data_IF_129954554766
#
_entry.id   IF_129954554766
#
_cell.length_a   1.000
_cell.length_b   1.000
_cell.length_c   1.000
_cell.angle_alpha   90.00
_cell.angle_beta   90.00
_cell.angle_gamma   90.00
#
_symmetry.space_group_name_H-M   'P 1'
#
loop_
_entity.id
_entity.type
_entity.pdbx_description
1 polymer ?
#
# COMPACT_ATOMS: atom_id res chain seq x y z
N UNK A 1 -9.90 31.67 -77.22
CA UNK A 1 -10.87 32.60 -76.59
C UNK A 1 -11.77 31.30 -75.55
N UNK A 2 -11.87 31.41 -74.31
CA UNK A 2 -12.68 30.68 -73.48
C UNK A 2 -12.66 29.06 -73.47
N UNK A 3 -12.27 28.49 -72.70
CA UNK A 3 -12.86 27.87 -71.22
C UNK A 3 -13.14 26.45 -71.33
N UNK A 4 -12.17 25.59 -70.80
CA UNK A 4 -12.40 24.98 -69.57
C UNK A 4 -13.36 24.16 -69.58
N UNK A 5 -13.24 22.98 -69.33
CA UNK A 5 -13.72 21.58 -68.74
C UNK A 5 -12.85 20.66 -68.21
N UNK A 6 -12.92 19.95 -66.96
CA UNK A 6 -13.09 18.54 -66.54
C UNK A 6 -11.41 18.11 -65.88
N UNK A 7 -10.80 17.57 -65.35
CA UNK A 7 -11.52 16.48 -63.92
C UNK A 7 -10.58 15.95 -63.41
N UNK A 8 -10.77 15.82 -61.69
CA UNK A 8 -9.80 14.68 -61.05
C UNK A 8 -8.24 14.41 -61.20
N UNK A 9 -7.59 15.01 -60.02
CA UNK A 9 -6.55 14.46 -59.87
C UNK A 9 -6.25 13.99 -57.87
N UNK A 10 -6.59 12.53 -57.45
CA UNK A 10 -5.50 12.33 -56.48
C UNK A 10 -5.26 12.91 -55.16
N UNK A 11 -5.41 11.91 -53.79
CA UNK A 11 -4.95 12.37 -52.28
C UNK A 11 -3.25 12.21 -52.51
N UNK A 12 -3.16 12.82 -51.42
CA UNK A 12 -1.41 12.67 -50.85
C UNK A 12 -1.64 12.88 -49.53
N UNK A 13 -0.77 11.49 -48.71
CA UNK A 13 -0.16 11.74 -47.58
C UNK A 13 0.59 12.71 -47.03
N UNK A 14 0.61 13.02 -45.70
CA UNK A 14 1.95 13.86 -45.00
C UNK A 14 2.17 13.09 -44.23
N UNK A 15 3.20 12.38 -44.19
CA UNK A 15 4.27 12.24 -42.33
C UNK A 15 4.58 13.48 -42.52
N UNK A 16 4.54 14.29 -41.13
CA UNK A 16 5.68 15.21 -40.91
C UNK A 16 6.08 14.77 -39.83
N UNK A 17 7.75 14.55 -39.40
CA UNK A 17 8.19 14.07 -38.42
C UNK A 17 8.49 15.22 -37.76
N UNK A 18 8.75 15.12 -35.97
CA UNK A 18 9.70 15.32 -35.40
C UNK A 18 9.52 17.21 -35.04
N UNK A 19 9.31 17.58 -33.73
CA UNK A 19 9.14 18.66 -32.94
C UNK A 19 8.93 18.57 -31.75
N UNK A 20 10.25 18.50 -30.99
CA UNK A 20 10.67 18.62 -29.37
C UNK A 20 10.92 20.18 -29.13
N UNK A 21 9.53 20.31 -28.59
CA UNK A 21 9.91 21.32 -27.26
C UNK A 21 10.77 20.90 -26.21
N UNK A 22 11.90 21.30 -26.45
CA UNK A 22 13.27 21.45 -24.96
C UNK A 22 11.89 23.15 -24.52
N UNK A 23 11.32 22.76 -23.14
CA UNK A 23 11.30 23.61 -22.19
C UNK A 23 12.07 23.60 -21.30
N UNK A 24 13.30 24.40 -21.06
CA UNK A 24 13.54 24.26 -19.97
C UNK A 24 13.08 24.41 -18.56
N UNK A 25 13.63 23.78 -17.18
CA UNK A 25 13.32 24.12 -15.98
C UNK A 25 13.09 25.38 -15.35
N UNK A 26 11.53 25.69 -14.94
CA UNK A 26 11.83 26.47 -13.53
C UNK A 26 10.04 26.44 -13.89
N UNK A 27 9.14 25.40 -13.06
CA UNK A 27 7.86 25.04 -12.91
C UNK A 27 7.92 24.31 -11.72
N UNK A 28 7.72 25.12 -10.75
CA UNK A 28 7.26 24.91 -9.46
C UNK A 28 5.99 24.25 -9.29
N UNK A 29 5.60 22.84 -9.97
CA UNK A 29 4.22 22.40 -9.68
C UNK A 29 3.80 22.05 -8.61
N UNK A 30 3.06 23.28 -8.06
CA UNK A 30 2.03 23.34 -7.31
C UNK A 30 0.24 22.84 -7.88
N UNK A 31 0.32 20.98 -8.13
CA UNK A 31 -1.04 20.80 -9.15
C UNK A 31 -1.79 21.60 -7.53
N UNK A 32 -2.84 22.23 -8.03
CA UNK A 32 -3.41 22.29 -6.77
C UNK A 32 -5.01 21.25 -6.84
N UNK A 33 -5.08 20.94 -5.88
CA UNK A 33 -5.83 19.66 -5.20
C UNK A 33 -7.25 20.07 -5.97
N UNK A 34 -7.81 19.34 -6.62
CA UNK A 34 -8.91 19.33 -7.46
C UNK A 34 -10.37 19.46 -5.79
N UNK A 35 -10.97 20.92 -5.23
CA UNK A 35 -11.29 20.56 -4.13
C UNK A 35 -12.65 20.24 -3.93
N UNK A 36 -13.32 19.67 -5.47
CA UNK A 36 -14.69 19.20 -5.69
C UNK A 36 -14.64 17.85 -5.67
N UNK A 37 -13.20 17.35 -6.08
CA UNK A 37 -13.03 15.91 -5.87
C UNK A 37 -13.32 15.46 -4.09
N UNK A 38 -12.46 15.88 -3.82
CA UNK A 38 -12.01 15.80 -2.08
C UNK A 38 -13.30 15.89 -1.14
N UNK A 39 -13.98 17.40 -1.30
CA UNK A 39 -15.54 17.69 -0.65
C UNK A 39 -16.49 16.39 -1.21
N UNK A 40 -16.78 15.70 -2.50
CA UNK A 40 -17.47 14.55 -2.42
C UNK A 40 -16.90 13.64 -1.77
N UNK A 41 -15.53 13.71 -1.86
CA UNK A 41 -15.04 12.62 -0.69
C UNK A 41 -15.36 12.51 0.83
N UNK A 42 -14.92 14.00 1.54
CA UNK A 42 -15.30 14.25 2.72
C UNK A 42 -16.45 13.60 3.18
N UNK A 43 -17.84 13.90 2.30
CA UNK A 43 -19.45 13.10 2.39
C UNK A 43 -19.62 11.70 2.55
N UNK A 44 -18.89 11.29 1.91
CA UNK A 44 -18.41 9.53 1.55
C UNK A 44 -18.01 8.37 3.01
N UNK A 45 -17.45 9.70 3.53
CA UNK A 45 -16.23 8.90 4.74
C UNK A 45 -16.95 9.41 6.06
N UNK A 46 -17.87 9.29 6.37
CA UNK A 46 -18.48 9.10 7.38
C UNK A 46 -18.89 8.29 8.12
N UNK A 47 -19.36 6.93 7.40
CA UNK A 47 -20.43 6.32 7.06
C UNK A 47 -19.72 4.20 7.21
N UNK A 48 -18.54 4.36 6.98
CA UNK A 48 -17.20 3.37 7.71
C UNK A 48 -17.83 2.97 9.14
N UNK A 49 -18.93 2.08 9.28
CA UNK A 49 -18.76 1.48 10.58
C UNK A 49 -18.60 0.03 10.43
N UNK A 50 -18.51 -0.88 9.65
CA UNK A 50 -17.93 -2.36 9.38
C UNK A 50 -17.05 -2.43 8.43
N UNK A 51 -16.05 -2.66 9.29
CA UNK A 51 -14.29 -3.03 8.38
C UNK A 51 -14.27 -4.30 8.66
N UNK A 52 -13.40 -5.36 7.64
CA UNK A 52 -13.45 -6.15 7.89
C UNK A 52 -11.82 -6.84 7.06
N UNK A 53 -11.32 -7.15 7.31
CA UNK A 53 -9.90 -7.70 6.71
C UNK A 53 -10.14 -9.00 6.88
N UNK A 54 -9.28 -9.13 5.25
CA UNK A 54 -9.86 -10.22 4.51
C UNK A 54 -8.69 -11.10 4.01
N UNK A 55 -7.42 -10.28 4.03
CA UNK A 55 -5.62 -10.56 3.14
C UNK A 55 -5.73 -10.76 1.80
N UNK A 56 -6.64 -11.70 1.33
CA UNK A 56 -6.47 -11.90 -0.51
C UNK A 56 -7.85 -12.22 -0.69
N UNK A 57 -8.50 -11.40 -1.64
CA UNK A 57 -9.82 -11.63 -2.19
C UNK A 57 -9.90 -13.03 -3.02
N UNK A 58 -8.91 -13.47 -3.62
CA UNK A 58 -8.50 -14.42 -5.00
C UNK A 58 -7.84 -15.79 -4.43
N UNK A 59 -7.90 -15.69 -3.31
CA UNK A 59 -7.08 -17.10 -2.63
C UNK A 59 -8.20 -18.60 -2.13
N UNK A 60 -7.47 -19.58 -3.02
CA UNK A 60 -7.95 -20.62 -2.93
C UNK A 60 -8.70 -20.95 -4.10
N UNK A 61 -9.52 -19.44 -4.82
CA UNK A 61 -10.78 -19.49 -5.85
C UNK A 61 -10.26 -20.13 -7.29
N UNK A 62 -8.86 -19.96 -7.87
CA UNK A 62 -8.57 -21.18 -8.98
C UNK A 62 -8.33 -22.33 -8.63
N UNK A 63 -8.02 -23.14 -7.70
CA UNK A 63 -7.30 -23.41 -6.97
C UNK A 63 -8.25 -25.27 -8.14
N UNK A 64 -7.96 -26.48 -9.12
CA UNK A 64 -8.63 -26.86 -9.19
C UNK A 64 -9.73 -27.68 -8.45
N UNK A 65 -9.50 -27.99 -7.06
CA UNK A 65 -10.07 -28.88 -5.87
C UNK A 65 -11.49 -28.12 -5.27
N UNK A 66 -11.27 -26.56 -6.08
CA UNK A 66 -12.36 -25.60 -5.53
C UNK A 66 -12.04 -25.47 -3.88
N UNK A 67 -11.35 -24.89 -3.32
CA UNK A 67 -10.97 -25.22 -1.74
C UNK A 67 -11.77 -24.45 -1.55
N UNK A 68 -12.04 -23.46 -2.26
CA UNK A 68 -12.70 -22.16 -2.04
C UNK A 68 -13.68 -21.60 -3.53
N UNK A 69 -14.53 -21.08 -3.64
CA UNK A 69 -15.38 -20.75 -4.66
C UNK A 69 -15.34 -18.92 -4.34
N UNK A 70 -15.75 -18.12 -5.63
CA UNK A 70 -16.34 -17.02 -5.52
C UNK A 70 -17.10 -17.10 -4.88
N UNK A 71 -18.93 -18.14 -4.78
CA UNK A 71 -20.03 -17.49 -4.07
C UNK A 71 -19.43 -17.85 -2.62
N UNK A 72 -18.66 -18.15 -2.00
CA UNK A 72 -17.88 -18.93 -0.74
C UNK A 72 -17.62 -16.96 -0.02
N UNK A 73 -16.67 -16.53 -1.17
CA UNK A 73 -16.70 -15.31 -1.28
C UNK A 73 -17.66 -14.18 -0.97
N UNK A 74 -18.26 -14.32 -1.55
CA UNK A 74 -19.74 -13.68 -1.72
C UNK A 74 -20.61 -13.46 -0.52
N UNK A 75 -20.84 -15.26 -0.27
CA UNK A 75 -21.65 -15.12 0.61
C UNK A 75 -21.09 -14.64 2.30
N UNK A 76 -19.40 -14.79 2.58
CA UNK A 76 -19.08 -14.07 3.40
C UNK A 76 -19.16 -12.41 3.41
N UNK A 77 -18.88 -11.79 2.36
CA UNK A 77 -19.21 -10.73 2.32
C UNK A 77 -20.84 -10.05 2.79
N UNK A 78 -21.83 -10.75 1.54
CA UNK A 78 -22.95 -10.11 1.92
C UNK A 78 -23.80 -10.51 3.50
N UNK A 79 -22.87 -11.71 4.32
CA UNK A 79 -23.08 -11.78 5.56
C UNK A 79 -22.63 -11.13 6.67
N UNK A 80 -21.54 -10.54 6.63
CA UNK A 80 -20.76 -9.09 7.06
C UNK A 80 -20.94 -7.94 6.98
N UNK A 81 -21.45 -7.76 5.76
CA UNK A 81 -21.99 -6.33 5.48
C UNK A 81 -21.11 -5.27 5.48
N UNK A 82 -20.30 -5.17 5.21
CA UNK A 82 -18.82 -4.58 5.51
C UNK A 82 -19.27 -2.98 4.54
N UNK A 83 -18.70 -2.23 5.06
CA UNK A 83 -18.44 -0.80 4.60
C UNK A 83 -17.06 -0.80 3.68
N UNK A 84 -15.84 -1.43 4.46
CA UNK A 84 -14.43 -1.29 3.80
C UNK A 84 -14.61 -2.98 4.18
N UNK A 85 -13.67 -3.16 2.62
CA UNK A 85 -12.62 -4.23 3.09
C UNK A 85 -11.38 -4.22 2.85
N UNK A 86 -10.92 -4.51 3.97
CA UNK A 86 -9.55 -3.73 4.13
C UNK A 86 -8.27 -5.30 3.28
N UNK A 87 -7.14 -4.71 2.97
CA UNK A 87 -6.10 -5.51 2.16
C UNK A 87 -6.93 -7.11 1.74
N UNK A 88 -7.64 -6.41 0.90
CA UNK A 88 -8.07 -7.34 -0.50
C UNK A 88 -7.07 -7.87 -1.16
N UNK A 89 -6.15 -7.28 -1.26
CA UNK A 89 -4.82 -7.86 -1.70
C UNK A 89 -3.56 -7.33 -1.24
N UNK A 90 -2.77 -8.20 -0.61
CA UNK A 90 -1.69 -8.15 0.12
C UNK A 90 -0.33 -9.07 -0.63
N UNK A 91 0.16 -8.01 -1.00
CA UNK A 91 1.36 -7.99 -1.95
C UNK A 91 2.97 -8.20 -0.89
N UNK A 92 2.96 -9.25 -0.55
CA UNK A 92 4.17 -10.07 0.33
C UNK A 92 5.45 -10.29 -0.59
N UNK A 93 5.08 -11.08 -1.67
CA UNK A 93 6.05 -11.65 -2.50
C UNK A 93 5.79 -11.24 -4.11
N UNK A 94 7.08 -11.12 -4.79
CA UNK A 94 6.63 -10.77 -6.38
C UNK A 94 5.47 -11.48 -6.96
N UNK A 95 4.75 -10.99 -7.89
CA UNK A 95 3.38 -10.90 -7.95
C UNK A 95 3.32 -10.99 -9.74
N UNK A 96 3.20 -12.11 -10.14
CA UNK A 96 3.11 -12.16 -12.11
C UNK A 96 1.68 -11.24 -12.40
N UNK A 97 1.48 -10.89 -13.65
CA UNK A 97 0.91 -10.37 -14.07
C UNK A 97 -0.19 -11.64 -14.37
N UNK A 98 0.11 -12.32 -15.00
CA UNK A 98 -0.74 -13.27 -15.66
C UNK A 98 0.61 -14.97 -15.25
N UNK A 99 -0.08 -16.09 -15.44
CA UNK A 99 0.50 -17.27 -15.64
C UNK A 99 -0.55 -17.97 -16.10
N UNK A 100 0.05 -19.58 -16.55
CA UNK A 100 -1.03 -20.75 -17.09
C UNK A 100 -1.64 -21.39 -16.09
N UNK A 101 -2.78 -21.79 -15.96
CA UNK A 101 -3.64 -22.41 -15.27
C UNK A 101 -3.40 -23.61 -14.44
N UNK A 102 -2.40 -24.19 -14.79
CA UNK A 102 -1.73 -25.44 -14.33
C UNK A 102 -0.23 -24.91 -13.35
N UNK A 103 -0.39 -23.91 -13.32
CA UNK A 103 0.68 -23.30 -12.96
C UNK A 103 0.27 -22.72 -10.99
N UNK A 104 1.17 -23.41 -9.90
CA UNK A 104 0.97 -23.45 -8.69
C UNK A 104 0.16 -22.14 -8.00
N UNK A 105 1.25 -21.51 -8.45
CA UNK A 105 1.06 -19.71 -8.20
C UNK A 105 -0.09 -19.08 -8.78
N UNK A 106 -0.58 -19.65 -10.12
CA UNK A 106 -1.98 -19.31 -10.85
C UNK A 106 -2.88 -20.03 -9.83
N UNK A 107 -2.58 -21.18 -9.46
CA UNK A 107 -4.28 -21.94 -8.72
C UNK A 107 -4.42 -21.56 -7.62
N UNK A 108 -3.18 -20.96 -6.49
CA UNK A 108 -3.43 -20.21 -5.22
C UNK A 108 -3.67 -18.70 -5.12
N UNK A 109 -3.77 -18.39 -6.84
CA UNK A 109 -4.76 -16.84 -6.80
C UNK A 109 -4.09 -15.89 -6.82
N UNK A 110 -2.78 -15.86 -7.32
CA UNK A 110 -1.28 -15.69 -6.37
C UNK A 110 -0.99 -14.52 -8.33
N UNK A 111 -1.84 -14.16 -9.22
CA UNK A 111 -1.76 -13.01 -10.11
C UNK A 111 -2.49 -11.98 -10.18
N UNK A 112 -2.25 -10.82 -10.42
CA UNK A 112 -2.59 -9.34 -10.86
C UNK A 112 -4.07 -9.45 -11.75
N UNK A 113 -4.00 -10.12 -12.52
CA UNK A 113 -5.10 -10.42 -13.51
C UNK A 113 -6.44 -11.16 -13.03
N UNK A 114 -5.90 -12.09 -12.02
CA UNK A 114 -6.82 -12.56 -11.23
C UNK A 114 -7.78 -11.98 -10.30
N UNK A 115 -6.71 -10.78 -9.66
CA UNK A 115 -7.08 -9.69 -8.48
C UNK A 115 -7.98 -8.67 -9.31
N UNK A 116 -7.52 -8.16 -10.53
CA UNK A 116 -8.49 -7.15 -11.62
C UNK A 116 -9.58 -7.49 -11.74
N UNK A 117 -9.73 -8.99 -12.29
CA UNK A 117 -10.78 -9.53 -12.66
C UNK A 117 -11.86 -9.97 -11.30
N UNK A 118 -11.54 -10.30 -10.57
CA UNK A 118 -12.53 -10.58 -9.09
C UNK A 118 -12.70 -9.52 -8.64
N UNK A 119 -11.71 -8.17 -8.56
CA UNK A 119 -12.30 -7.36 -7.58
C UNK A 119 -13.24 -6.54 -8.79
N UNK A 120 -13.39 -6.48 -9.75
CA UNK A 120 -13.99 -5.70 -10.99
C UNK A 120 -15.77 -7.01 -10.96
N UNK A 121 -15.11 -8.12 -10.95
CA UNK A 121 -16.43 -9.04 -10.52
C UNK A 121 -17.31 -8.27 -9.62
N UNK A 122 -16.39 -7.95 -7.96
CA UNK A 122 -17.00 -8.33 -6.70
C UNK A 122 -18.17 -6.73 -6.61
N UNK A 123 -16.99 -5.66 -7.38
CA UNK A 123 -18.16 -4.45 -7.08
C UNK A 123 -19.37 -4.44 -8.24
N UNK A 124 -19.32 -5.36 -9.52
CA UNK A 124 -20.65 -5.38 -9.92
C UNK A 124 -21.76 -6.06 -9.04
N UNK A 125 -21.08 -7.27 -8.67
CA UNK A 125 -21.92 -7.74 -7.58
C UNK A 125 -22.59 -7.41 -6.82
N UNK A 126 -21.50 -6.64 -5.49
CA UNK A 126 -22.01 -6.14 -4.20
C UNK A 126 -21.61 -4.78 -4.36
N UNK A 127 -22.52 -3.73 -5.22
CA UNK A 127 -22.07 -2.07 -5.81
C UNK A 127 -22.26 -1.69 -4.27
N UNK A 128 -22.82 -2.13 -3.40
CA UNK A 128 -23.19 -1.05 -2.05
C UNK A 128 -21.89 -1.68 -1.12
N UNK A 129 -20.79 -2.22 -1.15
CA UNK A 129 -19.57 -1.95 -0.81
C UNK A 129 -18.79 -1.22 -1.58
N UNK A 130 -18.16 0.09 -0.66
CA UNK A 130 -18.11 1.23 -1.98
C UNK A 130 -15.88 1.15 -1.50
N UNK A 131 -15.76 0.98 -0.01
CA UNK A 131 -14.09 0.67 -0.40
C UNK A 131 -13.41 -0.30 0.19
N UNK A 132 -12.37 -0.51 -0.96
CA UNK A 132 -11.71 -2.18 -1.66
C UNK A 132 -10.46 -1.39 -1.51
N UNK A 133 -9.40 -1.83 -0.60
CA UNK A 133 -8.50 -1.25 -0.17
C UNK A 133 -7.31 -2.34 0.21
N UNK A 134 -6.61 -1.95 -0.61
CA UNK A 134 -4.96 -2.92 -0.92
C UNK A 134 -3.85 -2.82 0.19
N UNK A 135 -2.67 -3.32 -0.02
CA UNK A 135 -2.11 -3.65 0.56
C UNK A 135 -0.57 -3.20 0.12
N UNK A 136 0.48 -3.08 0.86
CA UNK A 136 1.78 -2.85 0.54
C UNK A 136 2.98 -2.78 1.31
N UNK A 137 3.87 -3.92 2.07
CA UNK A 137 4.65 -3.84 2.22
C UNK A 137 6.04 -2.59 2.37
N UNK A 138 6.05 -1.39 3.73
CA UNK A 138 7.09 -1.00 3.41
C UNK A 138 8.50 -1.63 4.09
N UNK A 139 7.94 -2.64 4.90
CA UNK A 139 9.31 -3.37 5.61
C UNK A 139 9.93 -4.15 4.63
N UNK A 140 9.80 -4.38 3.31
CA UNK A 140 10.50 -5.90 2.91
C UNK A 140 10.43 -5.24 1.40
N UNK A 141 11.67 -5.35 0.80
CA UNK A 141 12.24 -5.96 -0.81
C UNK A 141 12.19 -7.37 -0.43
N UNK A 142 11.78 -8.34 -1.52
CA UNK A 142 12.28 -9.40 -2.03
C UNK A 142 13.85 -9.45 -2.73
N UNK A 143 14.59 -10.72 -1.79
CA UNK A 143 16.22 -10.98 -2.79
C UNK A 143 15.56 -10.51 -4.33
N UNK A 144 14.87 -11.51 -4.51
CA UNK A 144 14.51 -11.16 -6.48
C UNK A 144 13.42 -10.65 -6.07
N UNK A 145 13.32 -9.42 -7.16
CA UNK A 145 11.85 -8.79 -7.12
C UNK A 145 11.83 -7.96 -8.01
N UNK A 146 10.02 -8.01 -8.72
CA UNK A 146 9.66 -7.57 -10.05
C UNK A 146 8.96 -6.00 -10.04
N UNK A 147 9.18 -5.32 -10.69
CA UNK A 147 8.34 -4.02 -11.17
C UNK A 147 6.88 -4.65 -11.60
N UNK A 148 5.41 -4.58 -11.30
CA UNK A 148 4.38 -5.26 -12.19
C UNK A 148 4.01 -4.28 -13.04
N UNK A 149 4.75 -2.96 -13.32
CA UNK A 149 4.25 -2.07 -14.33
C UNK A 149 5.04 -1.91 -15.71
N UNK A 150 6.36 -2.52 -15.56
CA UNK A 150 7.58 -2.63 -16.56
C UNK A 150 7.97 -4.36 -16.65
N UNK A 151 7.73 -5.13 -16.05
CA UNK A 151 8.16 -6.10 -16.09
C UNK A 151 9.48 -6.27 -15.78
N UNK A 152 10.16 -5.58 -15.34
CA UNK A 152 11.64 -5.37 -15.03
C UNK A 152 11.75 -6.12 -13.58
N UNK A 153 12.69 -7.11 -13.89
CA UNK A 153 12.93 -8.19 -12.86
C UNK A 153 14.36 -7.61 -12.09
N UNK A 154 14.81 -8.04 -10.56
CA UNK A 154 15.54 -7.33 -9.78
C UNK A 154 15.91 -8.47 -9.23
N UNK A 155 17.83 -8.74 -9.64
CA UNK A 155 18.31 -9.33 -8.80
C UNK A 155 18.83 -9.57 -6.95
N UNK A 156 19.51 -10.11 -7.11
CA UNK A 156 19.15 -9.88 -5.06
C UNK A 156 20.65 -9.14 -4.98
N UNK A 157 21.74 -8.81 -5.98
CA UNK A 157 22.56 -7.59 -6.12
C UNK A 157 22.36 -6.32 -5.70
N UNK A 158 20.81 -6.04 -6.91
CA UNK A 158 20.28 -5.09 -7.29
C UNK A 158 19.28 -4.55 -6.05
N UNK A 159 18.66 -5.68 -5.30
CA UNK A 159 17.92 -4.99 -3.84
C UNK A 159 18.27 -4.86 -2.95
N UNK A 160 20.38 -5.28 -2.67
CA UNK A 160 20.84 -5.20 -2.06
C UNK A 160 20.74 -3.55 -1.89
N UNK A 161 21.41 -2.97 -2.96
CA UNK A 161 21.41 -1.78 -3.29
C UNK A 161 20.02 -0.70 -2.55
N UNK A 162 18.94 -1.33 -2.71
CA UNK A 162 17.85 -0.73 -2.35
C UNK A 162 17.67 -1.41 -1.23
N UNK A 163 18.30 -1.82 -0.05
CA UNK A 163 18.52 -1.87 1.29
C UNK A 163 19.01 -1.19 2.25
N UNK A 164 18.24 -0.64 3.42
CA UNK A 164 18.74 0.68 4.28
C UNK A 164 20.14 0.12 4.90
N UNK A 165 21.06 0.99 4.61
CA UNK A 165 22.61 1.47 5.26
C UNK A 165 22.44 2.32 6.00
N UNK A 166 22.37 2.21 7.07
CA UNK A 166 22.63 3.49 8.03
C UNK A 166 23.84 3.87 7.78
N UNK A 167 24.96 3.34 7.35
CA UNK A 167 26.24 4.21 7.16
C UNK A 167 26.57 5.82 6.36
N UNK A 168 25.45 5.39 5.11
CA UNK A 168 25.35 6.76 4.77
C UNK A 168 25.16 7.92 5.42
N UNK A 169 24.51 7.88 6.38
CA UNK A 169 24.35 9.10 7.32
C UNK A 169 25.24 9.63 8.30
N UNK A 170 26.48 8.15 8.03
CA UNK A 170 27.45 8.04 9.82
C UNK A 170 27.33 7.40 10.79
N UNK A 171 26.30 6.88 10.13
CA UNK A 171 25.59 5.88 11.73
C UNK A 171 26.30 4.80 11.70
N UNK A 172 27.51 4.84 13.06
CA UNK A 172 28.28 3.57 13.27
C UNK A 172 27.47 2.34 13.55
N UNK A 173 27.06 1.69 12.47
CA UNK A 173 26.10 0.62 12.39
C UNK A 173 25.80 0.04 11.14
N UNK A 174 26.38 -1.14 10.64
CA UNK A 174 26.71 -1.96 9.49
C UNK A 174 25.39 -2.36 8.99
N UNK A 175 25.61 -2.14 7.54
CA UNK A 175 24.22 -2.31 7.23
C UNK A 175 23.56 -4.09 6.89
N UNK A 176 24.99 -4.58 6.78
CA UNK A 176 24.40 -6.67 7.31
C UNK A 176 24.26 -6.80 8.35
N UNK A 177 24.65 -5.82 9.40
CA UNK A 177 24.22 -6.37 10.74
C UNK A 177 22.77 -6.32 10.82
N UNK A 178 22.14 -4.67 10.48
CA UNK A 178 20.84 -3.82 10.18
C UNK A 178 20.01 -5.00 9.39
N UNK A 179 20.61 -5.48 8.25
CA UNK A 179 19.74 -6.45 7.88
C UNK A 179 19.17 -7.74 8.21
N UNK A 180 20.42 -8.43 8.77
CA UNK A 180 20.33 -9.82 9.64
C UNK A 180 19.23 -9.46 10.29
N UNK A 181 19.44 -8.55 11.35
CA UNK A 181 18.45 -8.15 12.75
C UNK A 181 16.64 -8.26 11.75
N UNK A 182 17.13 -6.90 10.80
CA UNK A 182 15.88 -7.27 10.25
C UNK A 182 14.71 -8.55 9.77
N UNK A 183 16.03 -9.28 9.48
CA UNK A 183 15.08 -11.02 9.08
C UNK A 183 15.10 -11.55 9.83
N UNK A 184 15.45 -11.78 11.29
CA UNK A 184 15.51 -12.14 12.02
C UNK A 184 14.54 -11.94 13.00
N UNK A 185 14.29 -10.31 13.66
CA UNK A 185 13.33 -10.39 14.21
C UNK A 185 12.26 -8.92 14.12
N UNK A 186 12.67 -8.26 13.09
CA UNK A 186 12.33 -7.08 12.39
C UNK A 186 11.14 -7.18 11.85
N UNK A 187 10.73 -8.85 11.05
CA UNK A 187 9.62 -8.50 10.26
C UNK A 187 9.76 -8.65 9.18
N UNK A 188 11.23 -8.39 8.03
CA UNK A 188 11.34 -8.61 7.02
C UNK A 188 11.35 -9.95 6.27
N UNK A 189 11.53 -10.58 7.44
CA UNK A 189 11.42 -12.41 6.92
C UNK A 189 12.92 -12.78 6.10
N UNK A 190 13.08 -14.22 6.47
CA UNK A 190 14.01 -14.92 5.59
C UNK A 190 14.91 -14.03 4.22
N UNK A 191 14.22 -13.67 3.52
CA UNK A 191 14.06 -13.80 1.92
C UNK A 191 14.06 -12.34 1.19
N UNK A 192 14.22 -11.66 2.46
CA UNK A 192 14.00 -10.18 1.74
C UNK A 192 14.92 -8.87 2.33
N UNK A 193 15.41 -7.77 2.37
CA UNK A 193 16.14 -6.68 3.10
C UNK A 193 15.00 -5.75 3.41
N UNK A 194 15.29 -5.20 4.40
CA UNK A 194 14.69 -3.87 5.30
C UNK A 194 14.94 -2.71 3.91
N UNK A 195 14.00 -2.26 3.70
CA UNK A 195 14.13 -1.09 2.50
C UNK A 195 14.36 0.02 2.83
N UNK A 196 15.29 0.86 1.70
CA UNK A 196 15.48 2.05 2.00
C UNK A 196 14.60 3.23 1.57
N UNK A 197 13.93 3.68 1.99
CA UNK A 197 12.98 4.39 1.96
C UNK A 197 13.22 5.46 1.06
N UNK A 198 14.27 5.96 1.32
CA UNK A 198 15.08 7.48 0.68
C UNK A 198 15.77 7.20 -0.82
N UNK A 199 15.77 5.25 -1.24
CA UNK A 199 16.43 4.94 -2.26
C UNK A 199 15.74 5.47 -3.15
N UNK A 200 15.91 6.04 -4.49
CA UNK A 200 15.17 6.75 -5.42
C UNK A 200 14.56 5.35 -6.48
N UNK A 201 15.46 4.28 -6.19
CA UNK A 201 14.84 2.94 -7.04
C UNK A 201 14.08 2.17 -6.52
N UNK A 202 14.04 1.88 -4.98
CA UNK A 202 13.26 1.76 -4.33
C UNK A 202 12.25 2.33 -3.90
N UNK A 203 11.96 3.55 -4.19
CA UNK A 203 10.81 4.33 -4.59
C UNK A 203 9.37 3.99 -5.35
N UNK A 204 10.52 4.22 -6.59
CA UNK A 204 10.26 3.70 -8.07
C UNK A 204 9.38 2.53 -7.87
N UNK A 205 10.34 1.21 -7.66
CA UNK A 205 9.67 0.35 -7.26
C UNK A 205 8.60 -0.03 -6.50
N UNK A 206 8.39 0.50 -5.35
CA UNK A 206 7.66 0.71 -4.34
C UNK A 206 6.21 1.35 -4.82
N UNK A 207 6.38 2.54 -5.37
CA UNK A 207 5.21 3.06 -6.54
C UNK A 207 4.52 2.38 -7.58
N UNK A 208 5.29 1.44 -7.85
CA UNK A 208 4.95 0.48 -9.36
C UNK A 208 3.81 -0.48 -8.22
N UNK A 209 4.26 -1.18 -6.89
CA UNK A 209 3.46 -1.67 -6.57
C UNK A 209 1.96 -1.19 -5.83
N UNK A 210 1.83 0.25 -5.31
CA UNK A 210 0.76 0.88 -5.51
C UNK A 210 -0.14 1.51 -6.48
N UNK A 211 0.96 1.73 -7.74
CA UNK A 211 0.18 2.09 -8.53
C UNK A 211 -0.70 0.52 -9.85
N UNK A 212 -0.34 -0.75 -9.19
CA UNK A 212 -0.62 -1.93 -10.21
C UNK A 212 -1.73 -1.84 -9.40
N UNK A 213 -1.97 -1.95 -8.10
CA UNK A 213 -3.38 -2.07 -7.32
C UNK A 213 -4.28 -0.89 -7.45
N UNK A 214 -3.87 0.23 -7.77
CA UNK A 214 -4.77 1.54 -8.07
C UNK A 214 -5.19 1.13 -9.33
N UNK A 215 -4.42 0.10 -10.23
CA UNK A 215 -4.96 -0.08 -11.41
C UNK A 215 -5.93 -0.84 -12.15
N UNK A 216 -5.56 -2.00 -10.90
CA UNK A 216 -6.64 -2.91 -10.87
C UNK A 216 -8.39 -2.64 -10.00
N UNK A 217 -8.08 -1.45 -9.69
CA UNK A 217 -9.17 -0.56 -8.87
C UNK A 217 -9.32 -0.44 -7.54
N UNK A 218 -8.63 -0.53 -6.63
CA UNK A 218 -8.68 -0.60 -5.11
C UNK A 218 -8.77 0.84 -5.08
N UNK A 219 -9.29 1.43 -4.33
CA UNK A 219 -9.70 2.93 -3.68
C UNK A 219 -9.22 3.42 -2.52
N UNK A 220 -8.47 2.43 -1.71
CA UNK A 220 -7.38 3.02 -0.78
C UNK A 220 -6.69 1.86 -0.68
N UNK A 221 -5.26 2.09 0.10
CA UNK A 221 -4.02 1.56 0.12
C UNK A 221 -3.37 1.38 1.50
N UNK A 222 -2.95 0.61 2.26
CA UNK A 222 -2.74 0.24 3.45
C UNK A 222 -0.90 -0.14 3.36
N UNK A 223 0.10 1.05 3.95
CA UNK A 223 1.26 0.80 3.27
C UNK A 223 1.59 0.47 5.08
N UNK A 224 1.92 -0.94 5.06
CA UNK A 224 2.16 -1.64 6.55
C UNK A 224 3.85 -0.92 6.70
N UNK A 225 3.78 -1.25 7.93
CA UNK A 225 5.30 -0.54 8.98
C UNK A 225 5.66 1.04 8.07
N UNK A 226 4.96 1.56 7.44
CA UNK A 226 5.51 2.95 6.18
C UNK A 226 6.74 3.23 7.29
N UNK A 227 6.33 4.12 8.55
CA UNK A 227 7.37 4.55 9.51
C UNK A 227 8.60 4.06 10.47
N UNK A 228 8.65 2.28 10.01
CA UNK A 228 9.40 1.42 10.54
C UNK A 228 10.83 2.09 10.59
N UNK A 229 11.19 2.81 9.70
CA UNK A 229 12.51 3.30 8.97
C UNK A 229 13.10 4.30 9.93
N UNK A 230 12.31 5.40 10.12
CA UNK A 230 12.83 6.66 10.96
C UNK A 230 12.62 6.14 12.36
N UNK A 231 11.74 5.25 12.77
CA UNK A 231 11.92 4.45 14.29
C UNK A 231 12.98 3.68 14.48
N UNK A 232 13.52 2.63 13.75
CA UNK A 232 14.74 2.62 13.51
C UNK A 232 16.07 3.53 13.53
N UNK A 233 16.21 4.26 12.76
CA UNK A 233 17.47 4.95 12.96
C UNK A 233 17.24 6.29 13.75
N UNK A 234 16.12 6.76 14.45
CA UNK A 234 15.82 7.70 15.54
C UNK A 234 16.21 6.76 17.02
N UNK A 235 15.38 4.99 16.95
CA UNK A 235 16.55 4.06 18.08
C UNK A 235 18.00 4.18 17.81
N UNK A 236 18.58 4.08 17.05
CA UNK A 236 20.38 3.36 16.32
C UNK A 236 20.97 5.01 17.13
N UNK A 237 20.88 5.89 16.76
CA UNK A 237 21.08 7.06 16.94
C UNK A 237 20.66 8.07 18.34
N UNK A 238 19.89 7.67 19.10
CA UNK A 238 19.19 7.97 20.25
C UNK A 238 18.08 9.63 20.14
N UNK A 239 18.06 10.08 18.94
CA UNK A 239 17.82 11.07 18.51
C UNK A 239 16.97 11.08 17.41
N UNK A 240 15.48 11.62 17.31
CA UNK A 240 14.42 11.56 16.69
C UNK A 240 14.39 12.69 15.56
N UNK A 241 14.93 14.05 15.50
CA UNK A 241 15.67 14.37 14.85
C UNK A 241 17.16 14.86 14.31
N UNK A 242 17.06 13.35 14.16
CA UNK A 242 18.39 13.17 13.39
C UNK A 242 18.27 13.27 12.37
N UNK A 243 19.54 13.61 11.20
CA UNK A 243 18.85 14.10 9.38
C UNK A 243 18.79 12.70 9.06
N UNK A 244 19.23 11.71 9.23
CA UNK A 244 18.22 10.55 8.71
C UNK A 244 16.92 10.27 8.99
N UNK A 245 16.23 10.56 10.32
CA UNK A 245 14.94 10.19 10.78
C UNK A 245 14.28 11.43 9.62
N UNK A 246 14.69 12.65 9.61
CA UNK A 246 13.70 13.89 8.96
C UNK A 246 13.88 13.54 7.49
N UNK A 247 15.09 13.04 6.74
CA UNK A 247 15.26 12.56 5.42
C UNK A 247 14.39 11.14 4.88
N UNK A 248 13.82 10.05 5.73
CA UNK A 248 13.29 9.27 5.79
C UNK A 248 11.43 9.99 5.83
N UNK A 249 11.44 10.80 6.90
CA UNK A 249 9.96 11.30 6.81
C UNK A 249 9.81 11.72 5.53
N UNK A 250 10.70 13.14 4.83
CA UNK A 250 10.20 13.53 3.75
C UNK A 250 10.28 12.34 2.57
N UNK A 251 10.86 11.24 2.35
CA UNK A 251 10.51 10.22 1.56
C UNK A 251 8.87 9.80 1.75
N UNK A 252 8.98 9.47 3.19
CA UNK A 252 7.49 9.10 3.44
C UNK A 252 6.02 9.61 2.43
N UNK A 253 6.60 11.18 3.01
CA UNK A 253 5.44 12.34 2.37
C UNK A 253 5.63 12.11 0.59
N UNK A 254 6.52 12.15 0.33
CA UNK A 254 6.85 12.09 -1.16
C UNK A 254 6.38 11.04 -1.55
N UNK A 255 5.98 9.26 -0.83
CA UNK A 255 5.82 8.77 -1.37
C UNK A 255 3.69 8.61 -1.42
N UNK A 256 3.95 9.11 0.15
CA UNK A 256 2.17 9.31 0.07
C UNK A 256 1.49 10.37 -1.16
N UNK A 257 2.48 11.75 -1.51
CA UNK A 257 1.85 12.12 -2.49
C UNK A 257 1.84 11.76 -3.74
N UNK A 258 2.63 11.10 -4.09
CA UNK A 258 2.97 10.29 -5.61
C UNK A 258 1.93 9.28 -5.54
N UNK A 259 1.49 8.53 -4.71
CA UNK A 259 0.25 7.60 -4.60
C UNK A 259 -0.97 8.47 -4.89
N UNK A 260 -1.69 9.32 -4.41
CA UNK A 260 -2.42 10.19 -4.40
C UNK A 260 -2.55 10.97 -5.55
N UNK A 261 -1.75 11.30 -6.23
CA UNK A 261 -0.90 11.78 -7.69
C UNK A 261 -1.64 10.66 -8.38
N UNK A 262 -0.73 9.53 -8.55
CA UNK A 262 -1.21 8.25 -9.49
C UNK A 262 -3.15 8.68 -9.39
N UNK A 263 -3.49 8.17 -8.60
CA UNK A 263 -5.09 8.65 -8.39
C UNK A 263 -5.68 9.43 -8.99
N UNK A 264 -5.36 10.33 -8.65
CA UNK A 264 -5.85 12.18 -10.02
C UNK A 264 -5.64 11.47 -10.64
N UNK A 265 -4.49 11.25 -11.48
CA UNK A 265 -4.38 10.86 -12.79
C UNK A 265 -5.38 9.68 -13.32
N UNK A 266 -5.69 9.11 -12.30
CA UNK A 266 -7.02 7.90 -12.54
C UNK A 266 -8.47 8.20 -12.66
N UNK A 267 -8.31 9.83 -12.24
CA UNK A 267 -9.63 10.38 -11.61
C UNK A 267 -10.27 9.52 -10.24
N UNK A 268 -9.46 9.20 -9.22
CA UNK A 268 -9.80 8.79 -8.28
C UNK A 268 -9.01 8.82 -6.58
N UNK A 269 -9.93 9.08 -5.79
CA UNK A 269 -8.70 9.87 -4.42
C UNK A 269 -8.56 8.14 -4.25
N UNK A 270 -7.20 8.47 -3.47
CA UNK A 270 -6.70 6.85 -3.12
C UNK A 270 -6.71 7.19 -1.63
N UNK A 271 -7.77 6.76 -0.16
CA UNK A 271 -7.56 6.54 0.99
C UNK A 271 -6.34 6.08 1.44
N UNK A 272 -5.31 6.98 2.23
CA UNK A 272 -4.06 6.05 2.68
C UNK A 272 -4.09 6.15 4.09
N UNK A 273 -4.02 4.54 4.28
CA UNK A 273 -3.42 4.40 5.85
C UNK A 273 -2.74 3.52 6.37
N UNK A 274 -1.95 3.95 7.23
CA UNK A 274 -0.96 3.25 8.17
C UNK A 274 -1.45 3.07 9.54
N UNK A 275 -0.01 2.47 10.27
CA UNK A 275 -0.24 2.08 11.55
C UNK A 275 -0.09 4.10 11.91
N UNK A 276 -0.28 4.16 13.62
CA UNK A 276 -0.01 5.49 14.60
C UNK A 276 1.00 5.74 14.96
N UNK A 277 2.10 4.88 14.23
CA UNK A 277 3.63 5.00 15.21
C UNK A 277 4.69 6.53 14.57
N UNK A 278 3.67 7.23 13.74
CA UNK A 278 4.45 8.40 13.22
C UNK A 278 4.08 9.44 14.67
N UNK A 279 3.52 9.08 15.53
CA UNK A 279 3.57 9.91 16.63
C UNK A 279 4.37 10.00 17.62
N UNK A 280 5.80 9.13 17.22
CA UNK A 280 6.94 8.83 17.85
C UNK A 280 7.52 9.86 17.28
N UNK A 281 7.67 10.57 16.53
CA UNK A 281 8.29 11.83 15.68
C UNK A 281 7.74 13.00 16.39
N UNK A 282 8.60 13.92 16.72
CA UNK A 282 8.34 15.52 17.46
C UNK A 282 7.67 15.90 16.07
N UNK A 283 6.65 17.18 16.24
CA UNK A 283 5.99 17.86 15.26
C UNK A 283 6.04 17.74 13.51
N UNK A 284 5.90 15.78 13.59
CA UNK A 284 5.49 15.40 12.23
C UNK A 284 3.61 14.94 12.39
N UNK A 285 3.22 15.28 10.88
CA UNK A 285 1.81 15.19 10.63
C UNK A 285 1.45 14.36 9.12
N UNK A 286 1.61 12.83 8.65
CA UNK A 286 1.74 12.53 7.32
C UNK A 286 0.51 13.06 6.98
N UNK A 287 0.13 12.87 5.54
CA UNK A 287 -1.28 13.30 5.02
C UNK A 287 -2.29 11.87 5.07
N UNK A 288 -2.17 11.26 5.66
CA UNK A 288 -3.44 10.15 5.94
C UNK A 288 -4.64 10.10 6.48
N UNK A 289 -5.35 9.31 5.99
CA UNK A 289 -7.01 9.34 5.70
C UNK A 289 -7.34 8.82 7.23
N UNK A 290 -6.63 7.37 7.27
CA UNK A 290 -7.01 6.53 8.41
C UNK A 290 -5.44 6.39 9.34
N UNK A 291 -5.76 5.70 10.43
CA UNK A 291 -4.68 5.41 11.20
C UNK A 291 -5.11 4.13 11.87
N UNK A 292 -4.49 3.02 11.70
CA UNK A 292 -4.31 1.23 12.69
C UNK A 292 -4.05 1.63 13.71
N UNK A 293 -4.16 0.93 14.97
CA UNK A 293 -3.92 1.11 16.04
C UNK A 293 -4.35 -0.48 16.63
N UNK A 294 -3.56 -1.46 17.60
CA UNK A 294 -3.97 -2.90 17.93
C UNK A 294 -4.15 -3.20 19.36
N UNK A 295 -4.95 -3.91 19.38
CA UNK A 295 -5.05 -4.18 20.76
C UNK A 295 -3.92 -4.84 21.35
N UNK A 296 -3.77 -4.59 22.39
CA UNK A 296 -2.52 -5.54 23.14
C UNK A 296 -3.20 -7.21 23.78
N UNK A 297 -2.22 -7.87 23.85
CA UNK A 297 -2.47 -9.05 24.47
C UNK A 297 -3.24 -9.03 25.93
N UNK A 298 -2.92 -8.08 26.04
CA UNK A 298 -4.10 -8.36 27.51
C UNK A 298 -5.21 -7.60 27.68
N UNK A 299 -5.42 -6.87 26.98
CA UNK A 299 -6.79 -6.08 26.77
C UNK A 299 -7.82 -7.30 26.29
N UNK A 300 -7.01 -8.20 25.18
CA UNK A 300 -7.58 -9.26 24.24
C UNK A 300 -7.95 -10.25 25.15
N UNK A 301 -7.10 -10.88 26.11
CA UNK A 301 -6.92 -11.71 27.43
C UNK A 301 -7.83 -11.78 28.46
N UNK A 302 -8.14 -10.27 28.86
CA UNK A 302 -9.08 -9.96 29.78
C UNK A 302 -10.35 -9.29 29.26
N UNK A 303 -10.69 -9.31 28.03
CA UNK A 303 -11.50 -8.63 27.14
C UNK A 303 -12.25 -7.24 27.74
N UNK A 304 -10.92 -6.20 28.02
CA UNK A 304 -11.31 -5.32 29.14
C UNK A 304 -10.05 -4.44 28.30
N UNK A 305 -10.72 -3.11 27.82
CA UNK A 305 -9.96 -1.75 26.89
C UNK A 305 -9.20 -1.08 28.34
N UNK A 306 -7.52 -1.20 27.55
CA UNK A 306 -7.16 0.02 28.74
C UNK A 306 -7.35 1.44 28.36
N UNK A 307 -7.90 2.23 29.31
CA UNK A 307 -9.55 3.28 28.65
C UNK A 307 -8.38 4.45 28.91
N UNK A 308 -6.90 4.83 29.49
CA UNK A 308 -6.48 5.80 29.79
C UNK A 308 -5.07 5.59 28.18
N UNK A 309 -4.77 3.85 28.09
CA UNK A 309 -3.62 4.34 27.13
C UNK A 309 -4.66 4.36 25.83
N UNK A 310 -6.32 3.66 25.56
CA UNK A 310 -6.79 4.88 24.10
C UNK A 310 -7.07 5.80 24.02
N UNK A 311 -7.50 6.80 25.10
CA UNK A 311 -7.61 8.39 25.33
C UNK A 311 -5.60 9.16 25.18
N UNK A 312 -5.13 8.27 25.25
CA UNK A 312 -3.46 8.55 24.73
C UNK A 312 -3.37 8.62 23.61
N UNK A 313 -3.44 7.60 23.23
CA UNK A 313 -3.78 7.17 21.79
C UNK A 313 -3.98 7.81 20.92
N UNK A 314 -5.66 8.00 21.13
CA UNK A 314 -6.68 9.00 20.62
C UNK A 314 -6.46 10.18 20.65
N UNK A 315 -5.90 10.81 22.08
CA UNK A 315 -5.08 12.07 21.57
C UNK A 315 -4.12 12.68 20.83
N UNK A 316 -3.53 11.64 20.64
CA UNK A 316 -2.10 11.90 19.74
C UNK A 316 -2.20 11.85 18.51
N UNK A 317 -2.97 10.96 18.11
CA UNK A 317 -3.10 10.65 16.52
C UNK A 317 -4.22 12.24 16.61
N UNK A 318 -5.45 12.26 17.13
CA UNK A 318 -6.07 13.56 16.75
C UNK A 318 -5.72 14.99 16.84
N UNK A 319 -4.66 15.11 17.73
CA UNK A 319 -3.96 16.21 18.00
C UNK A 319 -3.42 16.51 16.53
N UNK A 320 -2.58 15.36 15.72
CA UNK A 320 -2.11 15.86 14.50
C UNK A 320 -2.63 15.88 13.02
N UNK A 321 -4.08 14.57 13.50
CA UNK A 321 -4.63 14.18 12.59
C UNK A 321 -6.25 14.20 12.94
N UNK A 322 -6.96 15.62 13.32
CA UNK A 322 -8.12 15.57 13.64
C UNK A 322 -9.08 14.79 12.95
N UNK A 323 -9.20 14.73 11.20
CA UNK A 323 -10.09 14.37 10.07
C UNK A 323 -9.92 12.66 10.36
N UNK A 324 -8.46 11.90 10.32
CA UNK A 324 -8.62 11.12 10.04
C UNK A 324 -9.57 9.87 11.05
N UNK A 325 -9.60 9.04 10.49
CA UNK A 325 -10.56 7.86 11.20
C UNK A 325 -9.41 6.85 11.96
N UNK A 326 -9.70 6.13 13.27
CA UNK A 326 -9.00 5.48 13.75
C UNK A 326 -9.69 4.33 13.54
N UNK A 327 -8.85 2.82 13.11
CA UNK A 327 -9.47 1.67 13.15
C UNK A 327 -8.70 0.69 14.02
N UNK A 328 -9.22 0.18 15.01
CA UNK A 328 -8.92 -1.00 16.14
C UNK A 328 -8.65 -2.22 15.19
N UNK A 329 -7.63 -3.01 15.45
CA UNK A 329 -7.61 -4.45 14.91
C UNK A 329 -6.96 -5.20 15.93
N UNK A 330 -7.35 -6.90 15.91
CA UNK A 330 -6.72 -7.25 16.19
C UNK A 330 -5.82 -7.91 16.06
N UNK A 331 -4.25 -7.63 16.08
CA UNK A 331 -2.96 -7.82 15.50
C UNK A 331 -2.85 -9.42 15.02
N UNK A 332 -1.88 -9.50 14.46
CA UNK A 332 -1.37 -10.65 13.94
C UNK A 332 -0.12 -11.06 13.68
N UNK A 333 0.62 -12.07 13.56
CA UNK A 333 2.18 -12.67 12.86
C UNK A 333 2.28 -13.87 12.82
N UNK A 334 3.28 -14.26 12.79
CA UNK A 334 3.36 -16.06 12.26
C UNK A 334 4.07 -16.39 13.40
N UNK A 335 3.32 -16.04 14.61
CA UNK A 335 3.31 -16.88 16.30
C UNK A 335 2.10 -16.28 16.91
N UNK A 336 1.98 -17.10 17.67
CA UNK A 336 1.05 -17.60 18.71
C UNK A 336 1.40 -16.14 19.85
N UNK A 337 2.29 -15.34 19.98
CA UNK A 337 2.40 -14.44 20.88
C UNK A 337 2.46 -13.09 20.09
N UNK A 338 0.87 -13.07 19.90
CA UNK A 338 0.11 -12.42 19.11
C UNK A 338 -1.35 -11.53 19.49
N UNK A 339 -1.80 -10.61 19.63
CA UNK A 339 -3.43 -10.18 19.85
C UNK A 339 -4.38 -11.29 19.54
N UNK A 340 -4.29 -11.62 18.53
CA UNK A 340 -5.18 -12.61 17.22
C UNK A 340 -4.30 -14.10 18.10
N UNK A 341 -3.09 -14.40 18.43
CA UNK A 341 -2.89 -15.59 18.96
C UNK A 341 -3.68 -16.15 20.44
N UNK A 342 -3.45 -14.53 21.25
CA UNK A 342 -4.22 -14.77 22.44
C UNK A 342 -5.97 -15.04 22.28
N UNK A 343 -6.72 -14.35 21.06
CA UNK A 343 -8.05 -14.14 21.08
C UNK A 343 -8.54 -15.92 20.64
N UNK A 344 -7.47 -16.06 19.45
CA UNK A 344 -8.04 -17.69 19.13
C UNK A 344 -7.27 -18.90 19.77
N UNK A 345 -6.41 -18.79 20.62
CA UNK A 345 -5.64 -20.09 21.64
C UNK A 345 -6.22 -20.08 22.65
N UNK A 346 -6.37 -18.88 23.16
CA UNK A 346 -6.46 -18.82 24.82
C UNK A 346 -8.04 -18.29 25.45
N UNK A 347 -9.02 -17.78 24.19
CA UNK A 347 -10.70 -17.52 24.87
C UNK A 347 -11.59 -18.64 24.63
N UNK A 348 -12.42 -19.14 24.73
CA UNK A 348 -13.34 -19.56 24.61
C UNK A 348 -14.95 -18.95 23.62
N UNK A 349 -15.72 -19.98 23.22
CA UNK A 349 -16.39 -19.49 22.48
C UNK A 349 -17.43 -18.46 22.81
N UNK A 350 -17.70 -18.64 24.49
CA UNK A 350 -18.32 -18.70 25.56
C UNK A 350 -17.63 -17.34 26.25
#
# INVERSE_FOLDING_TARGET
>A
MRKRTLGLVFGLVIVLSSFIPVIGSDASHRWKYNPMVRETFDENMTDIKVAILYQRITDGIYHPSKIRTYEDLVNILKETNPDLVFRVWWRWIPTPESLPPDHPVYQAGHTYQQFEETLEKLKRDLPEIHHWWGSIPTQRINFNERNPITGKTYSQNETWEMALDPQKWGINFSKEKLQELAQKEGGTGEYGYFPDVTNKEFQELYLSWAKRQIDAGVNGLFLDMLFAQPRVLAKLTGNPRHPAVEESLEAIDYLIEEIRRYGYSKGEYIYLCSWGTFTDFPDYTPDLDFVIVTLTMREVRNLELDEERWDEIISKIKERLPKAKILAIIDWAGTTNTSLGVFSQELSKE
#
